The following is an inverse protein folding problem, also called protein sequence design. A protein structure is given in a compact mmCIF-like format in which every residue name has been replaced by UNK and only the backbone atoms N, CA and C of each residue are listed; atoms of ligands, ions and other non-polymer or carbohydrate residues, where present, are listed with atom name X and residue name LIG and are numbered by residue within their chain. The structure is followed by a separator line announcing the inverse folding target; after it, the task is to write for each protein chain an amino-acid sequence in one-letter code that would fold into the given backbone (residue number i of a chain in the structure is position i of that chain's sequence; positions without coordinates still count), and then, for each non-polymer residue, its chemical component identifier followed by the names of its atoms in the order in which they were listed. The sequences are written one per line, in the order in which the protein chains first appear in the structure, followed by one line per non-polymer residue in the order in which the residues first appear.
data_IF_368509021046
#
_entry.id   IF_368509021046
#
_cell.length_a   1.000
_cell.length_b   1.000
_cell.length_c   1.000
_cell.angle_alpha   90.00
_cell.angle_beta   90.00
_cell.angle_gamma   90.00
#
_symmetry.space_group_name_H-M   'P 1'
#
loop_
_entity.id
_entity.type
_entity.pdbx_description
1 polymer ?
#
# COMPACT_ATOMS: atom_id res chain seq x y z
N UNK A 1 26.71 24.88 28.77
CA UNK A 1 27.02 23.76 27.57
C UNK A 1 27.05 24.30 25.92
N UNK A 2 28.30 23.82 25.26
CA UNK A 2 28.29 23.87 24.30
C UNK A 2 27.04 23.01 22.96
N UNK A 3 26.77 23.84 21.89
CA UNK A 3 25.76 22.65 21.48
C UNK A 3 26.42 21.72 20.72
N UNK A 4 25.70 20.80 20.99
CA UNK A 4 26.19 19.58 20.32
C UNK A 4 26.18 19.14 18.64
N UNK A 5 27.18 19.34 17.83
CA UNK A 5 27.35 19.22 16.48
C UNK A 5 26.73 17.93 16.59
N UNK A 6 25.52 17.95 15.02
CA UNK A 6 24.73 16.72 15.06
C UNK A 6 25.77 15.72 14.01
N UNK A 7 25.53 14.39 14.32
CA UNK A 7 26.58 13.64 13.39
C UNK A 7 26.43 13.66 11.66
N UNK A 8 25.36 14.29 11.48
CA UNK A 8 25.49 14.19 10.13
C UNK A 8 26.38 15.56 9.54
N UNK A 9 27.19 16.64 10.17
CA UNK A 9 28.14 17.19 10.08
C UNK A 9 29.05 16.66 10.37
N UNK A 10 29.42 15.70 10.64
CA UNK A 10 30.92 14.52 10.13
C UNK A 10 30.82 13.71 9.32
N UNK A 11 29.77 13.60 8.42
CA UNK A 11 29.41 12.85 7.68
C UNK A 11 29.92 13.39 5.80
N UNK A 12 30.78 12.75 5.31
CA UNK A 12 30.80 13.02 3.93
C UNK A 12 29.48 13.60 3.27
N UNK A 13 29.19 13.91 1.86
CA UNK A 13 28.10 13.52 1.25
C UNK A 13 28.11 12.45 0.45
N UNK A 14 29.18 11.71 0.42
CA UNK A 14 29.19 10.48 -0.07
C UNK A 14 28.38 9.71 1.00
N UNK A 15 29.05 9.62 2.30
CA UNK A 15 28.37 9.12 3.15
C UNK A 15 27.10 9.06 3.83
N UNK A 16 26.55 10.32 3.30
CA UNK A 16 25.32 11.08 3.71
C UNK A 16 24.09 10.16 2.51
N UNK A 17 24.83 10.29 1.29
CA UNK A 17 24.09 9.71 0.44
C UNK A 17 23.62 8.59 -0.01
N UNK A 18 24.79 7.69 0.50
CA UNK A 18 24.42 6.36 1.01
C UNK A 18 23.70 5.54 2.27
N UNK A 19 23.59 6.64 3.36
CA UNK A 19 22.75 6.12 3.93
C UNK A 19 21.36 6.77 3.75
N UNK A 20 20.79 7.79 2.66
CA UNK A 20 20.32 8.33 2.37
C UNK A 20 19.33 6.74 1.46
N UNK A 21 20.24 6.56 0.38
CA UNK A 21 19.73 4.95 -0.24
C UNK A 21 19.74 4.05 0.48
N UNK A 22 20.24 4.21 1.62
CA UNK A 22 19.68 2.67 2.54
C UNK A 22 18.32 2.73 2.99
N UNK A 23 18.50 4.17 3.68
CA UNK A 23 16.93 4.24 4.28
C UNK A 23 15.75 4.00 3.28
N UNK A 24 15.46 4.67 1.84
CA UNK A 24 15.07 4.74 0.90
C UNK A 24 15.00 2.89 0.67
N UNK A 25 15.76 2.01 0.56
CA UNK A 25 15.83 0.75 0.17
C UNK A 25 14.69 -0.08 1.25
N UNK A 26 15.51 0.28 2.48
CA UNK A 26 14.27 -0.37 3.52
C UNK A 26 12.86 0.15 3.32
N UNK A 27 12.46 1.63 2.85
CA UNK A 27 10.65 2.10 3.24
C UNK A 27 10.38 0.86 2.06
N UNK A 28 11.00 0.97 0.87
CA UNK A 28 10.37 0.16 -0.14
C UNK A 28 10.52 -1.25 -0.18
N UNK A 29 11.33 -1.87 0.61
CA UNK A 29 11.18 -3.20 1.11
C UNK A 29 10.15 -3.60 2.23
N UNK A 30 10.03 -2.24 3.16
CA UNK A 30 8.90 -2.39 3.80
C UNK A 30 7.17 -2.49 3.09
N UNK A 31 6.85 -1.54 2.02
CA UNK A 31 6.03 -1.07 2.13
C UNK A 31 5.70 -2.48 0.62
N UNK A 32 6.51 -3.04 -0.32
CA UNK A 32 6.46 -4.60 -0.79
C UNK A 32 5.96 -5.75 0.55
N UNK A 33 6.67 -5.56 1.86
CA UNK A 33 6.25 -6.60 2.69
C UNK A 33 4.76 -6.18 2.65
N UNK A 34 4.24 -5.04 3.34
CA UNK A 34 2.77 -4.55 3.73
C UNK A 34 2.35 -4.97 2.48
N UNK A 35 2.29 -4.81 1.56
CA UNK A 35 1.70 -4.95 0.41
C UNK A 35 0.99 -6.51 -0.06
N UNK A 36 2.22 -7.30 0.08
CA UNK A 36 2.10 -8.87 0.18
C UNK A 36 1.61 -9.44 1.40
N UNK A 37 1.45 -8.88 2.06
CA UNK A 37 0.50 -9.34 3.56
C UNK A 37 -0.67 -8.95 3.24
N UNK A 38 -1.21 -7.80 3.01
CA UNK A 38 -2.38 -7.25 2.54
C UNK A 38 -2.85 -7.78 1.88
N UNK A 39 -3.08 -8.66 0.84
CA UNK A 39 -2.80 -9.43 -0.55
C UNK A 39 -3.21 -10.56 0.18
N UNK A 40 -2.15 -11.42 0.83
CA UNK A 40 -2.68 -12.59 1.98
C UNK A 40 -3.73 -12.54 2.55
N UNK A 41 -4.04 -11.36 3.53
CA UNK A 41 -5.22 -11.60 3.82
C UNK A 41 -6.62 -11.27 3.12
N UNK A 42 -6.27 -10.40 1.81
CA UNK A 42 -7.59 -10.25 1.18
C UNK A 42 -7.61 -11.73 0.72
N UNK A 43 -7.12 -12.19 -0.28
CA UNK A 43 -7.14 -14.31 -0.53
C UNK A 43 -7.73 -14.77 0.24
N UNK A 44 -6.84 -14.92 1.97
CA UNK A 44 -7.63 -15.40 2.64
C UNK A 44 -9.24 -15.58 3.18
N UNK A 45 -9.66 -14.31 3.09
CA UNK A 45 -11.05 -13.57 3.45
C UNK A 45 -11.50 -14.30 1.73
N UNK A 46 -11.37 -13.52 0.84
CA UNK A 46 -12.03 -14.77 -0.10
C UNK A 46 -12.40 -16.04 0.12
N UNK A 47 -11.17 -16.69 0.29
CA UNK A 47 -11.11 -18.07 0.52
C UNK A 47 -12.42 -18.54 1.60
N UNK A 48 -12.60 -17.66 2.76
CA UNK A 48 -13.32 -17.87 3.66
C UNK A 48 -14.75 -17.69 3.03
N UNK A 49 -15.09 -15.94 2.49
CA UNK A 49 -16.31 -16.00 2.15
C UNK A 49 -17.01 -16.50 1.00
N UNK A 50 -16.52 -16.79 -0.02
CA UNK A 50 -16.86 -16.87 -1.48
C UNK A 50 -15.95 -18.82 -1.60
N UNK A 51 -15.51 -19.35 -0.77
CA UNK A 51 -14.75 -20.42 -0.94
C UNK A 51 -14.10 -20.86 -2.29
N UNK A 52 -13.40 -19.37 -2.50
CA UNK A 52 -12.62 -20.16 -4.03
C UNK A 52 -11.32 -20.94 -3.31
N UNK A 53 -11.10 -22.06 -4.07
CA UNK A 53 -9.56 -22.51 -4.26
C UNK A 53 -8.44 -22.07 -4.62
N UNK A 54 -7.03 -22.89 -4.92
CA UNK A 54 -6.15 -22.40 -5.42
C UNK A 54 -6.24 -21.96 -7.08
N UNK A 55 -6.81 -22.36 -7.44
CA UNK A 55 -6.81 -21.98 -9.14
C UNK A 55 -7.63 -20.17 -8.90
N UNK A 56 -8.94 -20.76 -8.14
CA UNK A 56 -9.50 -19.31 -8.57
C UNK A 56 -9.15 -17.93 -7.55
N UNK A 57 -8.29 -18.65 -6.45
CA UNK A 57 -7.29 -17.16 -6.32
C UNK A 57 -6.35 -16.75 -7.07
N UNK A 58 -5.81 -17.40 -7.19
CA UNK A 58 -4.73 -17.37 -8.68
C UNK A 58 -4.98 -16.25 -9.36
N UNK A 59 -6.45 -17.09 -10.07
CA UNK A 59 -7.01 -16.19 -11.03
C UNK A 59 -7.21 -14.47 -10.66
N UNK A 60 -7.89 -14.53 -9.25
CA UNK A 60 -7.86 -13.28 -8.39
C UNK A 60 -7.00 -12.74 -8.51
N UNK A 61 -5.91 -12.88 -8.40
CA UNK A 61 -4.17 -12.41 -7.86
C UNK A 61 -4.35 -11.80 -9.30
N UNK A 62 -3.99 -12.58 -10.33
CA UNK A 62 -3.31 -12.31 -11.44
C UNK A 62 -4.69 -10.84 -12.13
N UNK A 63 -5.31 -11.05 -11.67
CA UNK A 63 -6.30 -10.29 -12.68
C UNK A 63 -6.24 -8.70 -11.86
N UNK A 64 -6.03 -8.95 -10.62
CA UNK A 64 -5.66 -7.68 -9.87
C UNK A 64 -4.37 -6.80 -10.43
N UNK A 65 -3.48 -7.62 -11.01
CA UNK A 65 -2.32 -7.09 -11.39
C UNK A 65 -2.58 -6.52 -12.90
N UNK A 66 -3.57 -7.06 -13.07
CA UNK A 66 -3.70 -6.75 -15.08
C UNK A 66 -4.64 -5.48 -14.81
N UNK A 67 -5.27 -5.92 -13.92
CA UNK A 67 -6.21 -4.71 -13.69
C UNK A 67 -5.51 -3.30 -13.39
N UNK A 68 -4.60 -3.18 -12.33
CA UNK A 68 -4.07 -2.66 -11.70
C UNK A 68 -3.18 -1.44 -13.14
N UNK A 69 -2.61 -2.32 -13.80
CA UNK A 69 -1.47 -1.76 -14.80
C UNK A 69 -2.81 -1.08 -15.81
N UNK A 70 -3.66 -1.95 -15.99
CA UNK A 70 -4.50 -1.37 -17.51
C UNK A 70 -5.15 0.07 -16.70
N UNK A 71 -5.41 0.18 -15.95
CA UNK A 71 -5.97 1.25 -15.21
C UNK A 71 -5.21 2.27 -15.20
N UNK A 72 -4.07 2.27 -14.83
CA UNK A 72 -2.23 3.44 -14.55
C UNK A 72 -2.17 3.20 -16.05
N UNK A 73 -2.21 2.64 -17.08
CA UNK A 73 -1.76 3.05 -18.17
C UNK A 73 -2.49 3.68 -19.10
N UNK A 74 -3.80 3.52 -18.90
CA UNK A 74 -5.26 3.81 -19.51
C UNK A 74 -5.56 5.44 -18.69
N UNK A 75 -5.22 5.62 -17.38
CA UNK A 75 -5.05 7.61 -16.90
C UNK A 75 -4.26 8.11 -16.79
N UNK A 76 -3.01 7.28 -17.16
CA UNK A 76 -1.78 7.90 -17.25
C UNK A 76 -1.41 8.17 -15.50
N UNK A 77 -1.85 7.54 -14.94
CA UNK A 77 -1.39 8.02 -13.09
C UNK A 77 0.22 7.24 -12.79
N UNK A 78 0.38 8.08 -12.12
CA UNK A 78 1.57 7.71 -10.94
C UNK A 78 1.12 6.76 -10.14
N UNK A 79 1.71 5.95 -9.71
CA UNK A 79 1.76 4.67 -8.56
C UNK A 79 0.64 5.31 -7.48
N UNK A 80 1.16 6.62 -6.93
CA UNK A 80 0.88 6.98 -5.64
C UNK A 80 -0.74 7.74 -5.56
N UNK A 81 -1.25 7.61 -7.38
CA UNK A 81 -3.00 8.38 -7.15
C UNK A 81 -3.65 6.86 -7.30
N UNK A 82 -3.30 5.99 -7.68
CA UNK A 82 -4.01 4.59 -7.86
C UNK A 82 -4.95 4.24 -6.29
N UNK A 83 -4.82 4.73 -5.48
CA UNK A 83 -5.26 4.36 -4.39
C UNK A 83 -6.87 5.33 -4.66
N UNK A 84 -6.69 6.46 -5.08
CA UNK A 84 -7.63 7.97 -5.37
C UNK A 84 -8.17 7.02 -6.67
N UNK A 85 -8.31 6.36 -7.48
CA UNK A 85 -8.90 6.23 -8.48
C UNK A 85 -9.83 5.06 -8.40
N UNK A 86 -9.54 4.02 -7.39
CA UNK A 86 -10.01 2.83 -6.69
C UNK A 86 -11.18 3.40 -6.31
N UNK A 87 -11.00 4.26 -4.92
CA UNK A 87 -11.28 5.17 -4.11
C UNK A 87 -12.88 5.53 -4.69
N UNK A 88 -12.65 6.51 -6.09
CA UNK A 88 -12.84 7.25 -6.83
C UNK A 88 -14.20 5.89 -7.90
N UNK A 89 -13.60 4.86 -8.29
CA UNK A 89 -14.30 3.79 -9.15
C UNK A 89 -15.76 2.49 -8.05
N UNK A 90 -14.94 2.81 -6.55
CA UNK A 90 -16.12 2.21 -5.92
C UNK A 90 -17.45 2.96 -5.49
N UNK A 91 -16.97 4.32 -5.25
CA UNK A 91 -17.84 5.47 -5.13
C UNK A 91 -19.40 5.34 -6.40
N UNK A 92 -18.41 5.30 -7.82
CA UNK A 92 -19.18 4.86 -8.55
C UNK A 92 -20.57 3.79 -8.74
N UNK A 93 -20.01 2.56 -7.77
CA UNK A 93 -20.71 1.60 -7.72
C UNK A 93 -21.54 1.69 -6.70
N UNK A 94 -21.72 2.83 -5.89
CA UNK A 94 -22.54 2.88 -4.48
C UNK A 94 -21.57 2.63 -3.23
N UNK A 95 -20.05 1.89 -3.27
CA UNK A 95 -19.33 1.59 -2.37
C UNK A 95 -18.51 2.78 -1.96
N UNK A 96 -18.47 3.68 -0.66
CA UNK A 96 -17.64 4.40 0.10
C UNK A 96 -17.27 4.21 1.19
N UNK A 97 -15.83 3.31 0.64
CA UNK A 97 -14.89 2.65 1.35
C UNK A 97 -14.66 3.87 2.58
N UNK A 98 -14.35 5.35 2.14
CA UNK A 98 -13.77 6.31 3.11
C UNK A 98 -15.10 6.00 4.21
N UNK A 99 -16.10 5.94 4.39
CA UNK A 99 -17.49 6.08 4.73
C UNK A 99 -17.35 4.85 5.89
N UNK A 100 -17.27 3.71 5.48
CA UNK A 100 -17.15 1.94 5.66
C UNK A 100 -15.32 2.18 7.23
N UNK A 101 -14.41 2.94 6.71
CA UNK A 101 -13.65 2.84 7.52
C UNK A 101 -13.85 3.76 8.78
N UNK A 102 -14.40 5.19 8.66
CA UNK A 102 -14.88 6.13 9.58
C UNK A 102 -15.34 5.07 10.51
N UNK A 103 -16.40 4.90 9.94
CA UNK A 103 -17.00 3.72 10.68
C UNK A 103 -16.55 2.97 11.77
N UNK A 104 -15.48 1.71 10.94
CA UNK A 104 -14.76 0.79 11.40
C UNK A 104 -14.27 1.42 12.81
N UNK A 105 -13.52 2.57 12.63
CA UNK A 105 -12.62 3.26 13.72
C UNK A 105 -13.26 3.91 14.37
N UNK A 106 -14.68 4.38 14.29
CA UNK A 106 -15.49 4.53 15.40
C UNK A 106 -15.79 4.03 16.18
N UNK A 107 -15.83 2.40 15.84
CA UNK A 107 -16.63 1.16 16.48
C UNK A 107 -15.53 0.83 17.66
N UNK A 108 -13.76 1.16 17.11
CA UNK A 108 -12.77 0.98 17.66
C UNK A 108 -12.41 1.79 18.92
N UNK A 109 -12.94 2.71 18.65
CA UNK A 109 -12.81 3.77 19.42
C UNK A 109 -14.00 3.88 20.59
N UNK A 110 -14.62 2.86 20.56
CA UNK A 110 -15.71 3.43 21.36
C UNK A 110 -15.43 1.94 22.51
N UNK A 111 -14.67 1.11 22.18
CA UNK A 111 -14.36 0.43 22.55
C UNK A 111 -13.61 0.24 23.79
#
# INVERSE_FOLDING_TARGET
MKARIPPSKFMSKKQIKARDEEIDRQIIERDRKFAMENDAMVLWVIHLVHKHGKKRLRRFFDRCFEEHEALREFYQLEPEEMGWLYTRKLKEIGVDIEAWYAEKLGEQQSK
#
